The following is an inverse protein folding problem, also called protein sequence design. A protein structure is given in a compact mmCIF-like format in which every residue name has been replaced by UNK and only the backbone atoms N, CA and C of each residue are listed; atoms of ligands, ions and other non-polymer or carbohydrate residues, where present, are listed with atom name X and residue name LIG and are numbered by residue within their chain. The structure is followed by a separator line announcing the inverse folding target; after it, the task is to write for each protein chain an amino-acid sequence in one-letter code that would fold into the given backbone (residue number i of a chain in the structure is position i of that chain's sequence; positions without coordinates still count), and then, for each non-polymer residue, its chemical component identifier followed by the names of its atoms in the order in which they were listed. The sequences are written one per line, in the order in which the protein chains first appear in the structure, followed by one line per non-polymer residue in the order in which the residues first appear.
data_IF_301954057742
#
_entry.id   IF_301954057742
#
_cell.length_a   1.000
_cell.length_b   1.000
_cell.length_c   1.000
_cell.angle_alpha   90.00
_cell.angle_beta   90.00
_cell.angle_gamma   90.00
#
_symmetry.space_group_name_H-M   'P 1'
#
loop_
_entity.id
_entity.type
_entity.pdbx_description
1 polymer ?
#
# COMPACT_ATOMS: atom_id res chain seq x y z
N UNK A 1 40.30 24.07 23.02
CA UNK A 1 38.64 23.49 23.30
C UNK A 1 38.22 24.77 22.38
N UNK A 2 38.48 24.39 20.92
CA UNK A 2 37.27 25.13 19.97
C UNK A 2 36.16 24.88 20.16
N UNK A 3 35.02 26.13 20.34
CA UNK A 3 33.85 25.68 20.22
C UNK A 3 32.91 25.75 18.82
N UNK A 4 32.85 24.48 18.75
CA UNK A 4 31.81 24.13 17.81
C UNK A 4 30.16 25.42 17.44
N UNK A 5 30.82 26.02 16.41
CA UNK A 5 30.13 27.15 15.71
C UNK A 5 28.52 26.60 15.36
N UNK A 6 27.84 26.25 15.67
CA UNK A 6 26.56 25.95 15.86
C UNK A 6 26.25 26.81 14.74
N UNK A 7 25.86 26.09 13.44
CA UNK A 7 25.43 27.46 12.45
C UNK A 7 24.28 26.93 12.39
N UNK A 8 23.14 27.75 12.87
CA UNK A 8 21.66 27.85 12.58
C UNK A 8 21.31 27.54 11.44
N UNK A 9 20.78 26.33 11.31
CA UNK A 9 20.46 26.43 9.90
C UNK A 9 19.08 26.59 9.80
N UNK A 10 18.48 27.51 8.92
CA UNK A 10 17.51 28.05 8.18
C UNK A 10 16.30 27.65 8.46
N UNK A 11 15.52 28.13 8.97
CA UNK A 11 14.07 26.96 9.26
C UNK A 11 13.17 26.66 7.89
N UNK A 12 13.25 27.38 6.98
CA UNK A 12 13.01 26.90 5.13
C UNK A 12 13.39 25.69 4.67
N UNK A 13 15.19 26.10 5.28
CA UNK A 13 15.76 24.79 5.06
C UNK A 13 15.34 23.26 5.48
N UNK A 14 15.21 23.76 6.80
CA UNK A 14 14.33 22.42 7.70
C UNK A 14 12.79 22.10 7.09
N UNK A 15 12.16 22.70 7.11
CA UNK A 15 11.10 22.18 6.25
C UNK A 15 11.26 21.82 4.89
N UNK A 16 11.86 21.99 4.34
CA UNK A 16 12.82 21.84 2.49
C UNK A 16 12.88 20.62 2.95
N UNK A 17 14.16 19.77 3.63
CA UNK A 17 14.24 19.02 3.62
C UNK A 17 13.48 17.65 4.95
N UNK A 18 12.94 17.71 5.17
CA UNK A 18 11.61 17.04 5.96
C UNK A 18 10.75 16.57 4.65
N UNK A 19 10.43 17.64 4.03
CA UNK A 19 9.46 17.60 2.46
C UNK A 19 10.35 16.65 1.31
N UNK A 20 11.52 16.88 1.32
CA UNK A 20 11.85 16.32 0.45
C UNK A 20 11.89 14.37 1.16
N UNK A 21 12.90 14.49 2.37
CA UNK A 21 12.82 12.88 2.53
C UNK A 21 11.52 12.60 3.01
N UNK A 22 10.86 12.81 3.36
CA UNK A 22 9.16 12.36 2.89
C UNK A 22 9.14 12.01 1.73
N UNK A 23 9.07 12.62 0.71
CA UNK A 23 8.89 12.11 -0.74
C UNK A 23 9.62 11.31 -1.48
N UNK A 24 10.79 11.42 -1.11
CA UNK A 24 11.74 10.42 -1.38
C UNK A 24 11.13 8.85 -0.86
N UNK A 25 10.89 9.02 0.71
CA UNK A 25 10.55 7.89 1.33
C UNK A 25 9.44 7.18 1.06
N UNK A 26 8.70 8.12 0.84
CA UNK A 26 7.35 7.76 -0.22
C UNK A 26 7.42 7.30 -1.27
N UNK A 27 8.18 7.79 -1.90
CA UNK A 27 8.80 6.58 -3.77
C UNK A 27 9.15 5.10 -2.90
N UNK A 28 10.35 5.78 -2.48
CA UNK A 28 10.90 3.86 -1.67
C UNK A 28 9.58 3.19 -1.82
N UNK A 29 9.21 3.48 -0.87
CA UNK A 29 7.88 2.62 0.01
C UNK A 29 7.32 2.39 -1.64
N UNK A 30 6.54 3.15 -2.23
CA UNK A 30 5.93 2.93 -3.31
C UNK A 30 6.61 1.92 -3.85
N UNK A 31 7.71 2.09 -4.43
CA UNK A 31 8.70 0.89 -5.48
C UNK A 31 9.13 -0.20 -4.57
N UNK A 32 9.05 -0.27 -3.56
CA UNK A 32 9.15 -1.61 -2.50
C UNK A 32 7.95 -2.17 -2.63
N UNK A 33 6.71 -1.86 -2.42
CA UNK A 33 5.35 -2.18 -1.74
C UNK A 33 4.81 -2.40 -3.12
N UNK A 34 5.02 -2.52 -4.52
CA UNK A 34 4.49 -2.47 -5.72
C UNK A 34 4.14 -3.93 -6.76
N UNK A 35 5.17 -5.08 -6.01
CA UNK A 35 4.62 -6.27 -6.47
C UNK A 35 5.41 -7.45 -5.50
N UNK A 36 4.49 -7.74 -4.54
CA UNK A 36 4.73 -8.64 -3.32
C UNK A 36 3.89 -9.93 -4.25
N UNK A 37 4.73 -10.77 -5.12
CA UNK A 37 4.01 -11.88 -5.06
C UNK A 37 4.88 -13.40 -3.96
N UNK A 38 3.38 -13.55 -3.15
CA UNK A 38 4.02 -14.75 -2.32
C UNK A 38 3.09 -16.02 -2.87
N UNK A 39 4.20 -16.88 -3.19
CA UNK A 39 4.16 -18.11 -3.97
C UNK A 39 4.86 -19.06 -3.00
N UNK A 40 3.29 -19.77 -1.86
CA UNK A 40 3.37 -20.88 -0.94
C UNK A 40 3.45 -22.30 -1.82
N UNK A 41 4.28 -23.16 -1.02
CA UNK A 41 4.80 -24.66 -2.20
C UNK A 41 4.26 -25.49 -1.11
N UNK A 42 4.10 -26.62 -1.72
CA UNK A 42 4.22 -27.64 -0.49
C UNK A 42 3.48 -27.83 0.67
N UNK A 43 4.38 -28.16 1.85
CA UNK A 43 3.25 -28.04 3.22
C UNK A 43 2.91 -27.37 3.49
N UNK A 44 3.14 -25.87 3.29
CA UNK A 44 2.96 -24.72 3.52
C UNK A 44 1.66 -24.07 2.46
N UNK A 45 1.63 -24.32 1.81
CA UNK A 45 -0.28 -24.25 1.12
C UNK A 45 -0.92 -25.11 1.46
N UNK A 46 -1.02 -25.81 2.44
CA UNK A 46 -2.02 -26.82 3.25
C UNK A 46 -2.83 -28.25 2.25
N UNK A 47 -3.75 -27.63 1.50
CA UNK A 47 -4.34 -28.85 0.80
C UNK A 47 -4.70 -28.63 -0.14
N UNK A 48 -3.58 -27.50 -0.84
CA UNK A 48 -3.21 -27.44 -2.35
C UNK A 48 -1.79 -27.40 -2.46
N UNK A 49 -1.57 -27.65 -3.94
CA UNK A 49 -0.32 -27.93 -4.47
C UNK A 49 0.63 -26.69 -4.30
N UNK A 50 0.59 -25.83 -4.47
CA UNK A 50 0.68 -24.28 -5.56
C UNK A 50 0.09 -22.77 -4.53
N UNK A 51 0.22 -22.18 -4.05
CA UNK A 51 -0.75 -21.34 -4.20
C UNK A 51 0.30 -19.66 -4.23
N UNK A 52 -0.16 -19.06 -5.59
CA UNK A 52 0.07 -17.94 -5.38
C UNK A 52 -0.75 -16.61 -5.67
N UNK A 53 0.02 -15.65 -4.30
CA UNK A 53 -0.95 -14.07 -4.03
C UNK A 53 -0.22 -13.28 -4.64
N UNK A 54 -1.11 -12.40 -5.63
CA UNK A 54 -0.20 -11.65 -6.13
C UNK A 54 -1.54 -9.72 -5.33
N UNK A 55 -0.41 -8.62 -5.01
CA UNK A 55 -1.06 -7.73 -4.72
C UNK A 55 -1.18 -6.75 -6.38
N UNK A 56 -2.63 -6.73 -7.30
CA UNK A 56 -2.45 -5.89 -8.07
C UNK A 56 -3.26 -4.74 -8.03
N UNK A 57 -2.58 -3.09 -7.73
CA UNK A 57 -3.60 -2.09 -8.41
C UNK A 57 -4.71 -2.30 -6.95
N UNK A 58 -4.43 -3.12 -5.98
CA UNK A 58 -5.82 -3.00 -4.32
C UNK A 58 -6.89 -4.16 -4.89
N UNK A 59 -6.11 -5.16 -5.44
CA UNK A 59 -7.05 -6.33 -5.54
C UNK A 59 -5.50 -7.48 -5.20
N UNK A 60 -6.32 -8.53 -4.28
CA UNK A 60 -5.33 -9.87 -3.97
C UNK A 60 -5.90 -10.98 -5.17
N UNK A 61 -5.23 -11.27 -5.88
CA UNK A 61 -5.11 -12.17 -7.18
C UNK A 61 -4.37 -13.76 -6.05
N UNK A 62 -5.44 -14.73 -5.95
CA UNK A 62 -5.32 -15.56 -5.58
C UNK A 62 -5.25 -16.99 -6.46
N UNK A 63 -4.47 -17.61 -7.19
CA UNK A 63 -4.26 -18.48 -7.95
C UNK A 63 -4.04 -20.19 -7.55
N UNK A 64 -4.93 -21.19 -7.33
CA UNK A 64 -4.46 -21.96 -6.90
C UNK A 64 -4.30 -23.25 -7.87
N UNK A 65 -3.11 -23.80 -8.17
CA UNK A 65 -2.91 -25.25 -8.83
C UNK A 65 -3.29 -26.30 -8.10
N UNK A 66 -3.99 -27.23 -8.52
CA UNK A 66 -4.09 -29.11 -8.25
C UNK A 66 -3.19 -29.47 -9.57
N UNK A 67 -1.56 -29.65 -8.78
CA UNK A 67 -1.37 -30.24 -10.12
C UNK A 67 -0.36 -29.58 -11.17
N UNK A 68 -0.42 -30.06 -12.12
CA UNK A 68 0.13 -28.96 -13.63
C UNK A 68 -1.23 -27.83 -14.20
N UNK A 69 -2.23 -28.00 -13.37
CA UNK A 69 -2.88 -26.95 -14.41
C UNK A 69 -3.59 -26.30 -13.30
N UNK A 70 -3.89 -25.27 -13.16
CA UNK A 70 -3.95 -23.80 -13.35
C UNK A 70 -5.55 -23.76 -12.81
N UNK A 71 -6.32 -23.73 -12.17
CA UNK A 71 -7.54 -24.20 -12.07
C UNK A 71 -8.50 -22.93 -11.13
N UNK A 72 -8.04 -22.09 -10.66
CA UNK A 72 -9.16 -21.10 -9.72
C UNK A 72 -8.32 -19.85 -9.46
N UNK A 73 -8.65 -18.62 -10.26
CA UNK A 73 -8.53 -18.00 -9.78
C UNK A 73 -9.25 -16.67 -9.07
N UNK A 74 -8.71 -16.43 -7.82
CA UNK A 74 -10.03 -15.70 -6.91
C UNK A 74 -9.40 -14.13 -6.94
N UNK A 75 -10.42 -13.60 -7.17
CA UNK A 75 -10.08 -12.29 -7.31
C UNK A 75 -10.70 -11.58 -5.99
N UNK A 76 -10.01 -10.59 -4.91
CA UNK A 76 -10.86 -9.84 -3.86
C UNK A 76 -10.39 -8.62 -4.17
N UNK A 77 -11.28 -7.83 -4.17
CA UNK A 77 -11.40 -6.14 -4.40
C UNK A 77 -12.31 -5.87 -5.39
N UNK A 78 -12.23 -4.01 -5.66
CA UNK A 78 -12.64 -3.77 -6.43
C UNK A 78 -11.85 -2.13 -7.27
N UNK A 79 -11.84 -3.06 -8.67
CA UNK A 79 -10.96 -2.75 -9.50
C UNK A 79 -11.73 -2.37 -10.72
N UNK A 80 -11.18 -0.94 -11.63
CA UNK A 80 -12.14 -0.94 -13.18
C UNK A 80 -11.79 -1.91 -13.91
N UNK A 81 -10.68 -1.40 -13.67
CA UNK A 81 -8.99 -2.33 -14.71
C UNK A 81 -9.44 -4.17 -15.03
N UNK A 82 -10.17 -4.58 -13.90
CA UNK A 82 -9.85 -6.13 -13.88
C UNK A 82 -11.87 -6.59 -13.68
N UNK A 83 -12.76 -6.87 -14.87
CA UNK A 83 -13.75 -7.31 -14.51
C UNK A 83 -14.01 -9.15 -14.13
N UNK A 84 -13.50 -9.54 -14.12
CA UNK A 84 -13.16 -10.79 -13.55
C UNK A 84 -13.60 -10.88 -11.77
N UNK A 85 -14.16 -10.07 -11.19
CA UNK A 85 -14.43 -10.13 -9.90
C UNK A 85 -15.42 -11.69 -9.42
N UNK A 86 -14.27 -12.73 -8.90
CA UNK A 86 -15.01 -13.38 -8.53
C UNK A 86 -15.95 -13.97 -6.67
N UNK A 87 -14.92 -13.03 -6.08
CA UNK A 87 -15.74 -12.26 -4.53
C UNK A 87 -15.54 -10.37 -4.73
N UNK A 88 -16.84 -9.83 -4.73
CA UNK A 88 -16.40 -8.78 -4.08
C UNK A 88 -15.91 -8.22 -2.83
N UNK A 89 -16.09 -9.28 -2.06
CA UNK A 89 -15.88 -9.02 -0.36
C UNK A 89 -14.88 -10.19 0.28
N UNK A 90 -14.04 -10.05 0.93
CA UNK A 90 -13.43 -10.46 2.22
C UNK A 90 -14.43 -11.53 2.68
N UNK A 91 -15.75 -11.10 2.73
CA UNK A 91 -16.13 -11.89 3.93
C UNK A 91 -17.61 -13.37 2.81
N UNK A 92 -17.72 -13.10 1.74
CA UNK A 92 -17.94 -14.03 0.96
C UNK A 92 -16.82 -15.27 0.35
N UNK A 93 -15.46 -14.75 -0.07
CA UNK A 93 -14.49 -15.04 0.06
C UNK A 93 -13.80 -16.45 1.53
N UNK A 94 -14.41 -15.75 2.86
CA UNK A 94 -14.17 -16.30 3.85
C UNK A 94 -15.34 -17.81 3.97
N UNK A 95 -16.32 -17.76 3.02
CA UNK A 95 -17.37 -18.07 3.38
C UNK A 95 -17.47 -19.34 2.61
N UNK A 96 -16.68 -18.96 1.13
CA UNK A 96 -16.55 -20.61 0.29
C UNK A 96 -15.48 -20.94 0.23
N UNK A 97 -14.40 -20.35 0.96
CA UNK A 97 -12.99 -21.08 1.01
C UNK A 97 -12.34 -21.02 2.04
N UNK A 98 -12.66 -21.11 3.87
CA UNK A 98 -12.29 -21.15 4.62
C UNK A 98 -10.66 -21.18 4.83
N UNK A 99 -10.49 -22.27 4.24
CA UNK A 99 -8.90 -22.34 4.10
C UNK A 99 -7.77 -21.71 4.18
N UNK A 100 -8.38 -21.49 2.41
CA UNK A 100 -7.54 -20.22 1.57
C UNK A 100 -7.46 -18.87 2.14
N UNK A 101 -8.57 -18.50 3.17
CA UNK A 101 -8.86 -17.42 3.93
C UNK A 101 -7.98 -17.39 4.76
N UNK A 102 -7.32 -18.34 5.71
CA UNK A 102 -6.41 -18.72 7.29
C UNK A 102 -4.91 -18.31 6.33
N UNK A 103 -4.93 -18.84 5.35
CA UNK A 103 -3.41 -18.56 4.42
C UNK A 103 -3.43 -17.42 4.23
N UNK A 104 -4.04 -16.76 3.77
CA UNK A 104 -4.04 -15.37 2.91
C UNK A 104 -3.97 -14.64 4.51
N UNK A 105 -4.38 -14.62 5.75
CA UNK A 105 -4.42 -14.00 6.88
C UNK A 105 -3.27 -14.19 7.62
N UNK A 106 -2.96 -15.40 7.35
CA UNK A 106 -1.37 -15.35 8.36
C UNK A 106 -0.04 -14.86 7.80
N UNK A 107 -0.11 -15.39 6.06
CA UNK A 107 1.02 -14.91 5.57
C UNK A 107 1.12 -13.64 4.61
N UNK A 108 -0.25 -13.27 4.55
CA UNK A 108 -0.78 -11.88 3.28
C UNK A 108 -0.40 -10.39 3.94
N UNK A 109 -0.74 -10.08 5.02
CA UNK A 109 -0.67 -8.87 5.35
C UNK A 109 0.92 -8.30 5.72
N UNK A 110 1.69 -7.73 4.78
CA UNK A 110 2.76 -6.78 4.47
C UNK A 110 2.87 -5.98 5.10
N UNK A 111 3.74 -5.26 6.21
CA UNK A 111 4.17 -4.39 6.52
C UNK A 111 4.01 -3.03 5.62
N UNK A 112 4.60 -3.31 4.50
CA UNK A 112 4.66 -1.80 3.76
C UNK A 112 3.66 -1.45 3.49
N UNK A 113 2.22 -2.67 3.06
CA UNK A 113 1.04 -2.17 2.85
C UNK A 113 0.24 -1.01 3.79
N UNK A 114 0.63 -1.52 5.36
CA UNK A 114 -0.09 -0.84 6.42
C UNK A 114 0.60 0.57 6.41
N UNK A 115 1.82 0.34 6.11
CA UNK A 115 2.79 1.86 6.17
C UNK A 115 2.25 3.00 4.68
N UNK A 116 2.15 2.52 4.02
CA UNK A 116 1.88 2.93 2.59
C UNK A 116 0.06 3.35 2.86
N UNK A 117 -0.51 3.06 3.42
CA UNK A 117 -2.19 3.11 3.66
C UNK A 117 -2.15 4.52 4.54
N UNK A 118 -1.08 4.39 5.71
CA UNK A 118 -0.84 5.40 6.68
C UNK A 118 -0.89 6.85 5.85
N UNK A 119 0.61 6.51 5.33
CA UNK A 119 1.01 7.48 4.18
C UNK A 119 0.37 8.28 3.32
N UNK A 120 -0.58 7.24 2.70
CA UNK A 120 -1.66 8.17 1.97
C UNK A 120 -2.73 8.97 2.33
N UNK A 121 -3.02 8.02 3.74
CA UNK A 121 -4.14 9.43 4.51
C UNK A 121 -3.57 10.67 5.02
N UNK A 122 -2.33 10.06 5.43
CA UNK A 122 -1.46 11.41 6.14
C UNK A 122 -1.68 12.33 4.77
N UNK A 123 -0.86 12.03 4.06
CA UNK A 123 -0.49 13.15 2.71
C UNK A 123 -1.69 13.94 2.31
N UNK A 124 -3.15 12.87 1.91
CA UNK A 124 -3.92 12.97 1.71
C UNK A 124 -4.30 14.74 2.95
N UNK A 125 -4.67 13.90 3.99
CA UNK A 125 -5.13 15.45 5.15
C UNK A 125 -4.04 16.63 5.06
N UNK A 126 -2.38 16.25 4.56
CA UNK A 126 -1.56 17.07 4.67
C UNK A 126 -1.73 18.56 3.67
N UNK A 127 -1.73 17.85 2.29
CA UNK A 127 -2.37 18.54 1.36
C UNK A 127 -3.91 19.32 1.69
N UNK A 128 -4.63 18.66 2.13
CA UNK A 128 -6.18 19.57 2.63
C UNK A 128 -5.83 20.11 3.74
N UNK A 129 -4.84 20.60 4.45
CA UNK A 129 -4.46 21.29 5.15
C UNK A 129 -3.88 22.60 4.90
N UNK A 130 -2.87 22.42 3.79
CA UNK A 130 -1.90 23.06 2.80
C UNK A 130 -3.18 24.43 2.33
N UNK A 131 -3.91 23.41 1.41
CA UNK A 131 -5.00 24.29 0.86
C UNK A 131 -5.83 24.83 1.85
N UNK A 132 -6.07 24.81 2.75
CA UNK A 132 -6.84 25.31 3.48
C UNK A 132 -6.83 26.78 4.53
N UNK A 133 -5.30 26.96 4.45
CA UNK A 133 -4.34 27.81 4.62
C UNK A 133 -4.20 28.96 3.10
N UNK A 134 -3.83 28.30 2.08
CA UNK A 134 -3.06 28.68 1.11
C UNK A 134 -4.12 29.78 0.14
N UNK A 135 -5.65 29.10 0.48
CA UNK A 135 -6.48 29.76 -0.77
C UNK A 135 -7.30 31.02 0.10
N UNK A 136 -7.25 31.13 1.11
CA UNK A 136 -7.25 32.39 1.44
C UNK A 136 -6.15 33.75 1.67
N UNK A 137 -4.68 33.01 1.93
CA UNK A 137 -3.76 33.77 1.70
C UNK A 137 -3.98 34.52 0.41
N UNK A 138 -4.11 33.60 -0.66
CA UNK A 138 -3.97 33.65 -2.17
C UNK A 138 -5.30 34.94 -2.49
N UNK A 139 -5.74 35.04 -2.08
CA UNK A 139 -7.42 35.74 -1.72
C UNK A 139 -6.55 36.88 -1.86
N UNK A 140 -6.38 37.29 -0.33
CA UNK A 140 -6.00 38.49 0.50
C UNK A 140 -4.92 39.09 -0.23
N UNK A 141 -4.19 38.20 -0.79
CA UNK A 141 -2.59 38.78 -1.42
C UNK A 141 -3.22 39.41 -2.71
N UNK A 142 -4.13 38.64 -3.56
CA UNK A 142 -5.01 39.51 -4.37
C UNK A 142 -5.62 40.84 -4.46
N UNK A 143 -6.28 40.58 -3.35
CA UNK A 143 -7.97 42.00 -3.41
C UNK A 143 -6.93 42.93 -2.31
N UNK A 144 -5.73 42.80 -2.05
CA UNK A 144 -4.91 43.86 -1.25
C UNK A 144 -3.87 44.44 -2.24
#
# INVERSE_FOLDING_TARGET
MEAVKQRKFALHWQILIGMLAGGILGVLLNMNGREHSITLQGSDAGSFSKVEMQDVNGMILITSHAGTEKQNDYVIGNSPAYSLITHKNLSSFQKDEPELYRLFQEHGRSWARWVSDWTKRLGDLFLRMLKMVAIPLIVCSLTT
#
